data_IF_909494888494
#
_entry.id   IF_909494888494
#
_cell.length_a   1.000
_cell.length_b   1.000
_cell.length_c   1.000
_cell.angle_alpha   90.00
_cell.angle_beta   90.00
_cell.angle_gamma   90.00
#
_symmetry.space_group_name_H-M   'P 1'
#
loop_
_entity.id
_entity.type
_entity.pdbx_description
1 polymer ?
#
# COMPACT_ATOMS: atom_id res chain seq x y z
N UNK A 1 56.10 52.75 -0.05
CA UNK A 1 55.65 52.44 -1.03
C UNK A 1 55.04 50.89 -0.88
N UNK A 2 53.41 50.72 -0.66
CA UNK A 2 52.93 49.70 -0.94
C UNK A 2 51.76 49.20 -1.95
N UNK A 3 52.13 48.33 -2.58
CA UNK A 3 51.11 48.08 -3.84
C UNK A 3 49.93 47.32 -3.65
N UNK A 4 48.76 47.93 -3.36
CA UNK A 4 47.45 46.91 -3.50
C UNK A 4 47.04 46.18 -4.79
N UNK A 5 47.08 45.38 -4.47
CA UNK A 5 46.19 44.36 -5.37
C UNK A 5 44.98 44.77 -5.66
N UNK A 6 43.74 44.36 -6.59
CA UNK A 6 42.33 44.86 -6.70
C UNK A 6 41.59 43.61 -6.36
N UNK A 7 41.07 43.21 -5.01
CA UNK A 7 40.39 42.37 -4.46
C UNK A 7 39.38 41.91 -5.99
N UNK A 8 39.48 40.43 -6.59
CA UNK A 8 38.84 40.03 -7.51
C UNK A 8 37.53 39.96 -6.73
N UNK A 9 36.36 40.38 -6.64
CA UNK A 9 35.24 40.03 -5.88
C UNK A 9 34.39 38.37 -6.50
N UNK A 10 34.32 37.51 -5.77
CA UNK A 10 33.57 35.99 -6.41
C UNK A 10 32.63 36.38 -7.17
N UNK A 11 32.58 36.20 -8.75
CA UNK A 11 31.16 36.03 -9.12
C UNK A 11 30.78 34.84 -8.47
N UNK A 12 29.47 34.92 -7.92
CA UNK A 12 28.48 33.66 -7.54
C UNK A 12 28.34 32.52 -9.04
N UNK A 13 28.64 31.14 -9.12
CA UNK A 13 28.53 30.64 -9.64
C UNK A 13 26.96 30.09 -9.83
N UNK A 14 26.91 30.19 -11.19
CA UNK A 14 25.40 30.21 -11.53
C UNK A 14 24.77 28.46 -10.85
N UNK A 15 24.21 28.39 -9.98
CA UNK A 15 23.71 27.26 -8.97
C UNK A 15 23.42 26.18 -10.05
N UNK A 16 24.14 25.25 -10.26
CA UNK A 16 23.52 23.98 -10.92
C UNK A 16 22.16 23.26 -10.31
N UNK A 17 20.92 23.32 -10.71
CA UNK A 17 19.82 22.80 -10.52
C UNK A 17 20.49 21.36 -9.86
N UNK A 18 20.02 21.59 -8.76
CA UNK A 18 20.38 20.24 -7.38
C UNK A 18 19.37 19.06 -7.98
N UNK A 19 20.11 17.83 -8.32
CA UNK A 19 19.54 16.92 -8.23
C UNK A 19 18.92 16.51 -7.47
N UNK A 20 18.66 16.74 -5.89
CA UNK A 20 17.79 16.76 -5.01
C UNK A 20 16.20 17.33 -5.06
N UNK A 21 16.10 18.21 -6.42
CA UNK A 21 14.15 18.59 -6.80
C UNK A 21 14.01 17.74 -7.31
N UNK A 22 14.31 16.50 -7.97
CA UNK A 22 13.75 15.34 -8.56
C UNK A 22 13.56 14.24 -7.91
N UNK A 23 14.09 13.55 -6.68
CA UNK A 23 14.06 12.73 -6.21
C UNK A 23 12.79 12.72 -5.37
N UNK A 24 12.23 13.40 -4.79
CA UNK A 24 10.52 13.22 -4.60
C UNK A 24 9.53 13.40 -5.17
N UNK A 25 9.74 13.85 -6.19
CA UNK A 25 8.64 13.44 -7.36
C UNK A 25 8.55 12.42 -8.29
N UNK A 26 9.85 12.03 -8.19
CA UNK A 26 10.04 10.54 -8.25
C UNK A 26 9.36 9.18 -7.89
N UNK A 27 9.86 9.76 -6.33
CA UNK A 27 9.45 8.71 -5.23
C UNK A 27 7.60 8.56 -5.28
N UNK A 28 6.96 9.81 -5.84
CA UNK A 28 5.55 9.89 -5.84
C UNK A 28 5.09 9.62 -6.84
N UNK A 29 5.77 8.99 -7.56
CA UNK A 29 5.11 8.45 -9.32
C UNK A 29 5.48 7.08 -9.19
N UNK A 30 6.49 6.64 -8.72
CA UNK A 30 6.54 5.28 -8.39
C UNK A 30 5.30 4.63 -7.23
N UNK A 31 5.03 4.87 -6.10
CA UNK A 31 4.57 4.98 -5.43
C UNK A 31 2.94 4.66 -6.14
N UNK A 32 2.10 5.81 -6.72
CA UNK A 32 1.16 5.90 -7.65
C UNK A 32 1.60 4.42 -8.65
N UNK A 33 2.77 3.79 -9.52
CA UNK A 33 2.65 2.98 -10.27
C UNK A 33 2.29 1.53 -9.29
N UNK A 34 3.09 1.64 -7.82
CA UNK A 34 2.94 0.00 -6.98
C UNK A 34 1.41 0.01 -6.57
N UNK A 35 1.03 1.27 -6.60
CA UNK A 35 -0.40 1.76 -5.76
C UNK A 35 -1.42 0.58 -7.22
N UNK A 36 -0.99 1.12 -8.48
CA UNK A 36 -1.91 0.55 -9.47
C UNK A 36 -1.64 -1.02 -9.31
N UNK A 37 -0.83 -1.28 -9.43
CA UNK A 37 -0.25 -2.67 -10.10
C UNK A 37 -0.88 -2.96 -7.99
N UNK A 38 -0.90 -3.19 -7.02
CA UNK A 38 -1.21 -3.62 -6.59
C UNK A 38 -2.68 -3.75 -6.35
N UNK A 39 -3.45 -2.41 -7.10
CA UNK A 39 -5.12 -3.06 -7.39
C UNK A 39 -5.48 -3.41 -8.04
N UNK A 40 -4.21 -3.63 -9.44
CA UNK A 40 -4.81 -4.63 -10.53
C UNK A 40 -4.76 -6.18 -9.95
N UNK A 41 -3.34 -6.40 -9.18
CA UNK A 41 -2.80 -7.98 -8.21
C UNK A 41 -4.18 -8.14 -7.55
N UNK A 42 -5.11 -7.52 -6.93
CA UNK A 42 -5.89 -8.09 -5.92
C UNK A 42 -7.19 -8.30 -6.57
N UNK A 43 -7.72 -7.36 -7.94
CA UNK A 43 -8.88 -7.64 -8.63
C UNK A 43 -8.60 -9.02 -9.31
N UNK A 44 -7.00 -9.26 -9.89
CA UNK A 44 -6.92 -10.37 -10.51
C UNK A 44 -7.03 -11.38 -9.68
N UNK A 45 -6.69 -11.45 -7.92
CA UNK A 45 -7.29 -12.34 -7.26
C UNK A 45 -8.83 -12.59 -7.22
N UNK A 46 -9.39 -11.42 -6.84
CA UNK A 46 -10.64 -11.81 -6.79
C UNK A 46 -11.45 -12.48 -8.27
N UNK A 47 -11.26 -12.39 -9.48
CA UNK A 47 -11.79 -12.49 -10.81
C UNK A 47 -11.16 -13.99 -10.51
N UNK A 48 -10.60 -14.54 -10.26
CA UNK A 48 -10.22 -15.77 -10.39
C UNK A 48 -11.03 -17.09 -9.72
N UNK A 49 -11.13 -16.09 -7.96
CA UNK A 49 -12.24 -16.67 -7.03
C UNK A 49 -13.76 -16.80 -7.93
N UNK A 50 -13.97 -15.35 -8.40
CA UNK A 50 -15.53 -15.48 -9.02
C UNK A 50 -15.41 -16.13 -10.11
N UNK A 51 -14.62 -16.26 -11.29
CA UNK A 51 -14.74 -17.85 -12.52
C UNK A 51 -14.97 -18.62 -11.71
N UNK A 52 -14.07 -18.88 -10.81
CA UNK A 52 -13.87 -20.53 -10.52
C UNK A 52 -15.33 -20.69 -9.77
N UNK A 53 -15.87 -19.76 -9.12
CA UNK A 53 -17.14 -20.18 -8.30
C UNK A 53 -18.37 -20.54 -9.41
N UNK A 54 -18.40 -19.73 -11.32
CA UNK A 54 -19.22 -20.13 -11.87
C UNK A 54 -18.87 -21.46 -12.51
N UNK A 55 -18.04 -22.45 -12.44
CA UNK A 55 -18.03 -23.82 -12.44
C UNK A 55 -17.00 -24.11 -13.77
N UNK A 56 -16.50 -23.24 -14.28
CA UNK A 56 -15.75 -23.35 -15.63
C UNK A 56 -14.35 -23.10 -14.73
N UNK A 57 -13.70 -23.97 -14.11
CA UNK A 57 -12.41 -24.54 -13.93
C UNK A 57 -12.41 -25.75 -13.61
N UNK A 58 -12.93 -26.93 -13.72
CA UNK A 58 -12.99 -27.72 -12.76
C UNK A 58 -12.05 -28.99 -13.49
N UNK A 59 -11.13 -28.35 -13.74
CA UNK A 59 -9.72 -29.36 -14.46
C UNK A 59 -8.50 -28.87 -14.28
N UNK A 60 -7.77 -27.78 -13.53
CA UNK A 60 -6.66 -27.67 -13.97
C UNK A 60 -6.13 -27.26 -12.66
N UNK A 61 -7.07 -27.02 -11.37
CA UNK A 61 -6.37 -26.62 -10.21
C UNK A 61 -7.32 -27.32 -8.93
N UNK A 62 -6.33 -27.89 -8.20
CA UNK A 62 -7.12 -28.03 -7.09
C UNK A 62 -7.93 -27.16 -5.69
N UNK A 63 -9.00 -27.43 -5.30
CA UNK A 63 -9.28 -26.03 -4.35
C UNK A 63 -8.44 -25.47 -3.59
N UNK A 64 -7.55 -26.12 -3.07
CA UNK A 64 -6.52 -25.92 -2.32
C UNK A 64 -5.46 -24.75 -2.93
N UNK A 65 -5.01 -25.10 -4.08
CA UNK A 65 -4.41 -24.55 -4.94
C UNK A 65 -4.87 -23.16 -5.46
N UNK A 66 -6.07 -23.12 -5.47
CA UNK A 66 -6.64 -21.75 -5.77
C UNK A 66 -7.12 -20.83 -4.89
N UNK A 67 -7.20 -20.92 -3.39
CA UNK A 67 -6.98 -20.15 -2.11
C UNK A 67 -5.85 -20.04 -2.28
N UNK A 68 -4.69 -21.04 -2.30
CA UNK A 68 -3.20 -20.39 -2.00
C UNK A 68 -2.89 -19.10 -2.94
N UNK A 69 -3.27 -19.40 -4.01
CA UNK A 69 -2.82 -18.04 -5.22
C UNK A 69 -4.11 -17.22 -4.99
N UNK A 70 -4.88 -17.14 -4.59
CA UNK A 70 -5.92 -16.18 -4.51
C UNK A 70 -5.49 -14.91 -3.33
N UNK A 71 -5.03 -15.67 -2.16
CA UNK A 71 -4.42 -15.16 -1.03
C UNK A 71 -2.98 -14.56 -1.25
N UNK A 72 -2.65 -15.24 -2.25
CA UNK A 72 -0.98 -14.63 -2.55
C UNK A 72 -1.15 -13.31 -3.52
N UNK A 73 -2.22 -13.35 -4.25
CA UNK A 73 -2.73 -12.42 -5.31
C UNK A 73 -2.89 -11.14 -4.26
N UNK A 74 -4.35 -11.37 -3.91
CA UNK A 74 -4.87 -10.32 -2.64
C UNK A 74 -3.83 -9.81 -1.68
N UNK A 75 -2.87 -10.30 -1.15
CA UNK A 75 -2.11 -10.27 0.29
C UNK A 75 -0.76 -9.31 -0.82
N UNK A 76 -0.57 -9.80 -1.87
CA UNK A 76 0.62 -8.98 -2.37
C UNK A 76 0.17 -7.87 -2.89
N UNK A 77 -0.70 -7.82 -3.49
CA UNK A 77 -1.91 -6.74 -4.04
C UNK A 77 -2.34 -5.91 -3.12
N UNK A 78 -2.69 -5.97 -1.93
CA UNK A 78 -3.21 -5.24 -0.94
C UNK A 78 -1.62 -4.27 -0.12
N UNK A 79 -0.32 -5.78 -0.31
CA UNK A 79 0.94 -4.72 0.23
C UNK A 79 1.29 -4.05 -0.61
N UNK A 80 1.82 -4.00 -1.78
CA UNK A 80 1.88 -3.08 -3.11
C UNK A 80 1.38 -1.76 -3.17
N UNK A 81 -0.46 -2.16 -2.99
CA UNK A 81 -1.06 -0.94 -2.45
C UNK A 81 -0.94 0.31 -1.15
N UNK A 82 -0.27 -0.70 -0.16
CA UNK A 82 -0.58 -0.05 0.92
C UNK A 82 0.91 0.79 0.89
N UNK A 83 2.11 0.33 0.35
CA UNK A 83 3.36 0.49 0.27
C UNK A 83 3.26 1.80 -0.98
N UNK A 84 3.05 1.89 -1.86
CA UNK A 84 2.50 2.83 -2.93
C UNK A 84 1.53 3.88 -2.39
N UNK A 85 0.83 3.86 -1.41
CA UNK A 85 0.40 5.18 -0.73
C UNK A 85 0.97 5.62 0.20
N UNK A 86 1.35 4.74 0.89
CA UNK A 86 2.51 5.10 1.95
C UNK A 86 4.04 6.06 1.25
N UNK A 87 4.57 5.68 0.06
CA UNK A 87 5.31 6.58 -0.48
C UNK A 87 4.72 7.79 -1.27
N UNK A 88 3.35 8.04 -1.51
CA UNK A 88 2.86 9.15 -2.17
C UNK A 88 2.69 9.86 -0.92
N UNK A 89 1.93 9.51 -0.05
CA UNK A 89 1.74 10.47 0.96
C UNK A 89 3.10 11.23 2.17
N UNK A 90 3.75 10.13 2.01
CA UNK A 90 4.84 10.85 2.98
C UNK A 90 5.60 11.45 2.32
N UNK A 91 6.04 11.32 0.82
CA UNK A 91 6.91 12.14 0.05
C UNK A 91 5.98 13.43 -0.70
N UNK A 92 5.04 13.69 0.05
CA UNK A 92 3.87 14.88 -0.75
C UNK A 92 4.50 15.73 0.94
N UNK A 93 3.88 14.81 2.40
CA UNK A 93 4.26 15.77 3.54
C UNK A 93 5.77 16.03 3.43
N UNK A 94 6.83 15.57 2.60
CA UNK A 94 8.15 16.20 2.95
C UNK A 94 8.45 17.78 1.54
N UNK A 95 7.65 17.32 0.31
CA UNK A 95 7.46 18.85 0.14
C UNK A 95 6.64 20.30 0.43
N UNK A 96 5.80 19.94 0.91
CA UNK A 96 4.16 20.11 1.41
C UNK A 96 4.18 20.32 3.05
N UNK A 97 5.01 21.38 4.00
CA UNK A 97 4.67 21.87 5.22
C UNK A 97 3.34 21.73 5.52
N UNK A 98 2.84 22.33 5.00
CA UNK A 98 1.07 22.62 5.12
C UNK A 98 0.60 21.86 5.35
N UNK A 99 0.59 20.59 4.28
CA UNK A 99 -0.12 19.35 4.92
C UNK A 99 0.27 17.93 5.46
N UNK A 100 1.48 18.31 6.13
CA UNK A 100 2.14 17.20 6.66
C UNK A 100 1.58 16.90 8.02
N UNK A 101 0.55 17.42 8.98
CA UNK A 101 0.29 16.44 10.01
C UNK A 101 -0.78 15.74 9.12
N UNK A 102 -1.39 16.17 8.18
CA UNK A 102 -2.55 14.88 7.62
C UNK A 102 -2.25 13.97 6.51
N UNK A 103 -1.12 14.35 6.11
CA UNK A 103 -0.46 13.08 4.97
C UNK A 103 0.77 12.69 6.03
N UNK A 104 1.24 12.92 6.89
CA UNK A 104 1.66 11.75 7.83
C UNK A 104 1.44 11.25 8.16
N UNK A 105 0.15 11.52 9.17
CA UNK A 105 -1.06 10.16 9.85
C UNK A 105 -1.19 9.49 8.67
N UNK A 106 -2.07 9.81 7.68
CA UNK A 106 -2.40 8.84 6.05
C UNK A 106 -0.96 8.08 5.87
N UNK A 107 0.04 8.46 6.04
CA UNK A 107 0.95 7.62 5.66
C UNK A 107 1.63 6.21 6.35
N UNK A 108 1.47 6.57 8.14
CA UNK A 108 1.70 6.29 8.89
C UNK A 108 0.99 5.15 8.96
N UNK A 109 -0.49 5.03 8.83
CA UNK A 109 -1.37 4.04 8.63
C UNK A 109 -2.06 3.06 7.74
N UNK A 110 -1.43 3.40 6.59
CA UNK A 110 -1.20 2.68 5.73
C UNK A 110 -0.16 1.95 5.55
N UNK A 111 1.27 2.70 5.90
CA UNK A 111 2.00 1.69 6.20
C UNK A 111 1.54 0.53 7.25
N UNK A 112 0.89 0.87 8.54
CA UNK A 112 0.26 -0.52 8.97
C UNK A 112 -0.28 -1.36 8.66
N UNK A 113 -1.30 -0.71 7.76
CA UNK A 113 -1.74 -1.60 6.90
C UNK A 113 -1.22 -3.28 5.78
N UNK A 114 -0.24 -2.74 5.42
CA UNK A 114 0.65 -3.54 4.66
C UNK A 114 1.12 -4.71 5.50
N UNK A 115 1.71 -4.73 6.57
CA UNK A 115 2.24 -6.15 7.23
C UNK A 115 0.85 -7.23 7.98
N UNK A 116 -0.18 -5.76 8.54
CA UNK A 116 -1.68 -6.85 8.41
C UNK A 116 -2.39 -7.10 7.76
N UNK A 117 -2.27 -6.81 6.41
CA UNK A 117 -2.80 -7.89 4.88
C UNK A 117 -1.74 -8.49 4.76
N UNK A 118 -0.84 -8.67 4.88
CA UNK A 118 0.06 -9.84 4.69
C UNK A 118 -0.32 -11.18 5.56
N UNK A 119 -0.34 -10.82 6.73
CA UNK A 119 -0.08 -11.63 7.59
C UNK A 119 -1.70 -12.34 7.66
N UNK A 120 -2.48 -11.10 7.47
CA UNK A 120 -3.88 -11.93 7.64
C UNK A 120 -4.27 -12.51 6.31
N UNK A 121 -3.46 -12.88 4.91
CA UNK A 121 -3.86 -13.51 4.26
C UNK A 121 -3.28 -14.81 4.05
N UNK A 122 -2.05 -14.91 4.99
CA UNK A 122 -1.03 -16.04 5.29
C UNK A 122 -2.03 -16.92 6.55
N UNK A 123 -2.82 -15.75 7.62
CA UNK A 123 -3.60 -17.09 8.64
C UNK A 123 -4.71 -17.28 7.77
N UNK A 124 -5.80 -16.59 6.75
CA UNK A 124 -6.75 -17.00 6.16
C UNK A 124 -6.51 -18.40 5.26
N UNK A 125 -5.31 -18.45 4.58
CA UNK A 125 -4.60 -19.57 4.07
C UNK A 125 -4.81 -21.14 5.40
N UNK A 126 -3.88 -20.57 6.11
CA UNK A 126 -3.63 -21.55 7.17
C UNK A 126 -4.74 -22.26 7.72
N UNK A 127 -6.39 -21.47 8.49
CA UNK A 127 -7.41 -22.00 8.78
C UNK A 127 -8.36 -22.48 7.74
N UNK A 128 -8.05 -21.49 6.17
CA UNK A 128 -9.04 -22.87 5.23
C UNK A 128 -8.32 -23.89 5.22
N UNK A 129 -6.87 -24.15 5.18
CA UNK A 129 -6.05 -25.21 5.08
C UNK A 129 -6.56 -26.53 6.16
N UNK A 130 -6.89 -26.10 7.42
CA UNK A 130 -7.14 -26.83 8.57
C UNK A 130 -8.83 -27.11 8.26
N UNK A 131 -9.32 -26.58 7.89
CA UNK A 131 -11.29 -26.54 7.77
C UNK A 131 -11.15 -27.59 6.77
N UNK A 132 -10.49 -27.64 5.66
CA UNK A 132 -10.14 -28.84 4.54
C UNK A 132 -9.79 -30.12 4.79
N UNK A 133 -9.43 -30.07 5.31
CA UNK A 133 -8.30 -31.09 5.92
C UNK A 133 -9.04 -32.20 6.85
N UNK A 134 -10.36 -31.75 7.19
CA UNK A 134 -11.69 -32.14 7.68
C UNK A 134 -11.51 -33.06 9.15
N UNK A 135 -10.54 -32.30 10.11
CA UNK A 135 -10.41 -32.52 11.44
C UNK A 135 -11.93 -32.34 11.99
N UNK A 136 -12.44 -33.25 12.61
CA UNK A 136 -13.75 -32.79 13.18
C UNK A 136 -14.06 -32.20 14.32
N UNK A 137 -12.89 -32.01 15.49
CA UNK A 137 -12.35 -31.32 16.53
C UNK A 137 -12.72 -29.95 16.13
N UNK A 138 -11.91 -29.68 15.00
CA UNK A 138 -11.56 -28.17 14.50
C UNK A 138 -12.07 -27.43 13.27
N UNK A 139 -13.44 -28.75 12.66
CA UNK A 139 -13.92 -27.61 11.44
C UNK A 139 -14.80 -26.20 12.09
N UNK A 140 -15.77 -26.21 13.04
CA UNK A 140 -16.45 -25.26 13.72
C UNK A 140 -15.56 -23.89 14.01
N UNK A 141 -14.19 -24.61 15.40
CA UNK A 141 -13.28 -23.63 15.70
C UNK A 141 -12.76 -23.07 14.07
N UNK A 142 -12.26 -23.93 13.19
CA UNK A 142 -11.66 -23.29 11.85
C UNK A 142 -12.92 -21.96 11.48
N UNK A 143 -14.18 -22.57 11.10
CA UNK A 143 -15.10 -22.03 10.54
C UNK A 143 -14.95 -20.24 11.34
N UNK A 144 -15.34 -20.27 12.21
CA UNK A 144 -15.09 -19.20 13.42
C UNK A 144 -13.93 -18.39 13.52
N UNK A 145 -12.80 -19.29 12.97
CA UNK A 145 -11.27 -18.28 12.78
C UNK A 145 -11.36 -17.63 11.26
N UNK A 146 -11.89 -18.20 10.85
CA UNK A 146 -12.10 -17.65 9.04
C UNK A 146 -12.75 -16.43 9.21
N UNK A 147 -14.20 -17.05 9.65
CA UNK A 147 -14.68 -15.41 10.16
C UNK A 147 -14.39 -14.28 10.51
N UNK A 148 -13.48 -14.14 11.88
CA UNK A 148 -12.96 -13.88 12.68
C UNK A 148 -11.36 -12.79 11.95
N UNK A 149 -10.57 -13.67 10.97
CA UNK A 149 -9.99 -13.19 10.47
C UNK A 149 -10.52 -12.04 9.03
N UNK A 150 -12.17 -12.38 8.23
CA UNK A 150 -12.01 -12.05 7.61
C UNK A 150 -12.88 -10.57 7.96
N UNK A 151 -13.41 -10.75 9.35
CA UNK A 151 -13.64 -9.32 9.99
C UNK A 151 -12.69 -8.61 10.02
N UNK A 152 -11.72 -8.61 10.56
CA UNK A 152 -10.17 -8.03 10.79
C UNK A 152 -9.97 -7.61 9.30
N UNK A 153 -9.40 -8.74 8.28
CA UNK A 153 -9.07 -8.07 7.13
C UNK A 153 -10.30 -6.86 6.58
N UNK A 154 -11.71 -6.84 6.82
CA UNK A 154 -12.56 -5.65 6.94
C UNK A 154 -11.80 -4.57 7.60
N UNK A 155 -12.04 -5.13 8.63
CA UNK A 155 -11.54 -3.67 9.67
C UNK A 155 -10.20 -3.11 9.10
N UNK A 156 -8.96 -3.68 9.02
CA UNK A 156 -7.97 -3.06 8.18
C UNK A 156 -7.85 -2.32 6.71
N UNK A 157 -8.91 -2.61 5.84
CA UNK A 157 -9.20 -2.00 5.09
C UNK A 157 -9.95 -0.87 5.17
N UNK A 158 -11.16 -0.78 5.85
CA UNK A 158 -11.62 0.17 6.51
C UNK A 158 -10.89 1.27 6.94
N UNK A 159 -9.61 1.18 7.79
CA UNK A 159 -8.98 2.25 8.37
C UNK A 159 -7.85 2.58 7.37
N UNK A 160 -7.68 1.84 5.95
CA UNK A 160 -6.51 1.97 5.42
C UNK A 160 -7.21 3.02 3.84
N UNK A 161 -9.06 2.89 4.19
CA UNK A 161 -9.70 3.43 3.64
C UNK A 161 -9.80 5.32 3.90
N UNK A 162 -10.01 4.83 5.31
CA UNK A 162 -10.05 6.17 6.17
C UNK A 162 -8.82 7.37 6.26
N UNK A 163 -7.42 6.55 6.17
CA UNK A 163 -6.30 7.14 6.04
C UNK A 163 -5.98 7.72 4.77
N UNK A 164 -6.79 7.27 3.61
CA UNK A 164 -6.66 7.72 2.11
C UNK A 164 -7.42 8.68 2.50
N UNK A 165 -8.60 9.28 2.55
CA UNK A 165 -9.35 10.05 3.05
C UNK A 165 -9.35 11.40 3.77
N UNK A 166 -8.17 11.06 4.86
CA UNK A 166 -7.88 12.36 5.47
C UNK A 166 -6.53 12.31 4.59
N UNK A 167 -5.78 11.59 4.34
CA UNK A 167 -4.84 12.35 3.51
C UNK A 167 -4.86 12.81 2.49
N UNK A 168 -6.30 12.75 1.64
CA UNK A 168 -6.81 13.53 0.62
C UNK A 168 -7.25 14.92 1.00
N UNK A 169 -8.22 14.94 1.75
CA UNK A 169 -8.81 16.25 3.18
C UNK A 169 -7.61 16.93 2.93
N UNK A 170 -6.40 16.98 3.67
CA UNK A 170 -5.62 17.62 3.88
C UNK A 170 -4.83 18.26 2.66
N UNK A 171 -4.37 17.26 1.69
CA UNK A 171 -4.36 17.89 0.27
C UNK A 171 -5.14 18.89 -0.56
N UNK A 172 -6.56 18.49 -0.27
CA UNK A 172 -7.51 19.67 -0.81
C UNK A 172 -7.47 20.57 -0.03
N UNK A 173 -7.34 20.59 1.58
CA UNK A 173 -7.55 21.93 2.03
C UNK A 173 -6.76 22.62 1.95
N UNK A 174 -5.11 22.36 1.73
CA UNK A 174 -3.96 23.10 1.07
C UNK A 174 -3.70 23.95 -0.22
N UNK A 175 -4.82 23.32 -1.14
CA UNK A 175 -5.18 24.21 -2.52
C UNK A 175 -5.99 24.67 -2.57
N UNK A 176 -7.02 25.06 -1.44
CA UNK A 176 -8.19 25.85 -1.41
C UNK A 176 -7.67 27.09 -0.68
N UNK A 177 -6.59 27.21 -0.13
CA UNK A 177 -6.23 28.04 0.60
C UNK A 177 -5.28 28.98 -0.06
N UNK A 178 -4.58 28.94 -1.13
CA UNK A 178 -3.92 29.72 -2.03
C UNK A 178 -4.86 30.76 -2.62
#
# INVERSE_FOLDING_TARGET
MNAGYPELTPQPLPATPSVVTGRPRSLIFLGILLAFIGIGLGAAGFVLSYVTSLGAVGTIMTPLQLVAIEMALSGSGSALTGVGLFLVFFNIARIRPATKPWTSLAAIVLLATVPAGLILAGAYFQAWSAFVSGAPSYVDAAAQWLFTISAIRAAVALAGSTALLIGLFGLIRSLSSR
#
